data_IF_443117843865
#
_entry.id   IF_443117843865
#
_cell.length_a   1.000
_cell.length_b   1.000
_cell.length_c   1.000
_cell.angle_alpha   90.00
_cell.angle_beta   90.00
_cell.angle_gamma   90.00
#
_symmetry.space_group_name_H-M   'P 1'
#
loop_
_entity.id
_entity.type
_entity.pdbx_description
1 polymer ?
#
# COMPACT_ATOMS: atom_id res chain seq x y z
N UNK A 1 26.13 -12.89 -23.02
CA UNK A 1 25.88 -12.64 -21.60
C UNK A 1 25.53 -11.31 -21.35
N UNK A 2 24.44 -10.42 -21.27
CA UNK A 2 24.54 -8.63 -21.81
C UNK A 2 24.04 -9.07 -19.99
N UNK A 3 25.28 -8.12 -19.21
CA UNK A 3 24.89 -7.80 -17.35
C UNK A 3 23.97 -6.42 -18.29
N UNK A 4 22.55 -6.65 -17.29
CA UNK A 4 21.50 -5.80 -17.43
C UNK A 4 21.88 -4.92 -16.16
N UNK A 5 22.66 -4.44 -16.04
CA UNK A 5 22.67 -2.92 -15.10
C UNK A 5 21.35 -2.49 -15.01
N UNK A 6 20.59 -2.72 -13.41
CA UNK A 6 19.58 -2.19 -13.33
C UNK A 6 19.86 -0.64 -12.66
N UNK A 7 19.90 -0.12 -13.27
CA UNK A 7 20.03 1.55 -12.22
C UNK A 7 18.68 1.89 -11.53
N UNK A 8 19.35 1.85 -10.31
CA UNK A 8 18.22 1.78 -9.09
C UNK A 8 17.74 3.45 -9.04
N UNK A 9 16.73 3.40 -10.08
CA UNK A 9 15.79 4.81 -9.63
C UNK A 9 16.16 5.21 -8.42
N UNK A 10 16.17 5.84 -7.64
CA UNK A 10 16.00 6.32 -6.67
C UNK A 10 14.63 6.67 -6.43
N UNK A 11 13.38 6.25 -5.93
CA UNK A 11 12.46 6.96 -5.35
C UNK A 11 12.49 8.18 -4.96
N UNK A 12 12.04 9.40 -5.75
CA UNK A 12 12.71 10.82 -4.97
C UNK A 12 11.40 11.65 -4.06
N UNK A 13 10.47 10.43 -4.01
CA UNK A 13 9.12 11.09 -3.32
C UNK A 13 7.57 11.33 -4.55
N UNK A 14 6.51 11.22 -3.81
CA UNK A 14 5.46 11.35 -4.65
C UNK A 14 5.67 13.14 -5.34
N UNK A 15 5.11 13.16 -6.89
CA UNK A 15 5.19 14.36 -7.19
C UNK A 15 4.22 15.00 -6.49
N UNK A 16 4.24 16.47 -6.35
CA UNK A 16 2.54 17.69 -5.54
C UNK A 16 1.51 17.23 -7.13
N UNK A 17 1.84 16.65 -7.91
CA UNK A 17 0.89 16.46 -9.21
C UNK A 17 -0.05 15.40 -8.63
N UNK A 18 0.63 14.34 -7.89
CA UNK A 18 -0.11 13.03 -7.41
C UNK A 18 -1.44 13.60 -6.12
N UNK A 19 -1.26 14.69 -5.26
CA UNK A 19 -2.35 14.78 -4.41
C UNK A 19 -3.12 15.56 -4.96
N UNK A 20 -2.40 17.04 -6.06
CA UNK A 20 -3.69 17.42 -7.06
C UNK A 20 -4.51 16.56 -8.05
N UNK A 21 -4.03 15.76 -8.32
CA UNK A 21 -4.92 14.68 -9.36
C UNK A 21 -5.79 13.86 -8.27
N UNK A 22 -5.37 13.66 -7.21
CA UNK A 22 -6.42 13.21 -6.04
C UNK A 22 -7.32 13.50 -5.55
N UNK A 23 -7.59 15.33 -5.60
CA UNK A 23 -8.08 16.30 -5.11
C UNK A 23 -9.24 16.74 -5.87
N UNK A 24 -8.56 17.05 -7.62
CA UNK A 24 -9.16 16.79 -9.20
C UNK A 24 -10.16 16.02 -8.74
N UNK A 25 -9.71 14.67 -8.80
CA UNK A 25 -10.54 13.67 -9.04
C UNK A 25 -11.70 13.33 -7.79
N UNK A 26 -11.81 13.69 -6.58
CA UNK A 26 -12.85 13.99 -5.71
C UNK A 26 -13.79 15.21 -5.97
N UNK A 27 -13.38 15.57 -6.28
CA UNK A 27 -14.43 16.92 -7.31
C UNK A 27 -14.94 16.66 -8.39
N UNK A 28 -14.50 15.49 -9.05
CA UNK A 28 -14.45 15.00 -10.59
C UNK A 28 -14.80 14.01 -11.13
N UNK A 29 -15.60 13.30 -10.04
CA UNK A 29 -15.42 11.66 -9.65
C UNK A 29 -16.67 11.11 -10.80
N UNK A 30 -16.42 11.04 -12.20
CA UNK A 30 -16.72 10.62 -12.94
C UNK A 30 -16.24 9.93 -14.00
N UNK A 31 -16.80 9.12 -15.14
CA UNK A 31 -16.18 8.54 -15.72
C UNK A 31 -15.67 9.13 -17.22
N UNK A 32 -16.46 10.32 -17.34
CA UNK A 32 -15.96 11.64 -18.90
C UNK A 32 -14.74 12.49 -18.16
N UNK A 33 -14.76 12.71 -16.82
CA UNK A 33 -13.33 13.50 -16.46
C UNK A 33 -12.40 12.40 -16.05
N UNK A 34 -12.48 11.17 -15.81
CA UNK A 34 -11.35 10.69 -15.62
C UNK A 34 -10.46 9.78 -17.30
N UNK A 35 -11.52 10.08 -18.11
CA UNK A 35 -11.16 9.14 -19.41
C UNK A 35 -10.57 10.97 -20.28
N UNK A 36 -10.42 12.14 -19.87
CA UNK A 36 -9.97 13.01 -20.45
C UNK A 36 -8.85 12.99 -19.72
N UNK A 37 -8.45 12.80 -17.84
CA UNK A 37 -7.34 13.04 -17.63
C UNK A 37 -6.45 11.67 -17.49
N UNK A 38 -6.61 10.66 -18.17
CA UNK A 38 -5.83 9.32 -18.20
C UNK A 38 -4.32 9.62 -18.24
N UNK A 39 -3.71 10.47 -18.70
CA UNK A 39 -2.72 10.75 -19.30
C UNK A 39 -1.99 11.18 -18.07
N UNK A 40 -2.37 12.22 -16.75
CA UNK A 40 -2.22 12.66 -15.70
C UNK A 40 -2.28 11.46 -14.56
N UNK A 41 -3.38 10.39 -14.72
CA UNK A 41 -3.54 9.33 -13.97
C UNK A 41 -2.64 8.57 -13.93
N UNK A 42 -1.74 8.41 -15.21
CA UNK A 42 -0.71 7.53 -15.56
C UNK A 42 0.66 8.31 -15.39
N UNK A 43 0.73 9.87 -15.33
CA UNK A 43 2.00 10.35 -15.29
C UNK A 43 2.25 10.79 -14.18
N UNK A 44 1.18 11.30 -13.48
CA UNK A 44 1.16 11.39 -11.85
C UNK A 44 0.55 10.91 -10.80
N UNK A 45 -0.14 9.36 -11.16
CA UNK A 45 -0.89 8.57 -10.42
C UNK A 45 -0.25 7.06 -10.47
N UNK A 46 0.07 6.64 -11.61
CA UNK A 46 0.68 5.38 -11.94
C UNK A 46 2.09 5.34 -11.88
N UNK A 47 2.49 6.17 -12.54
CA UNK A 47 4.28 5.90 -12.61
C UNK A 47 4.79 6.05 -11.28
N UNK A 48 4.55 7.21 -10.56
CA UNK A 48 5.14 7.53 -9.36
C UNK A 48 4.65 6.16 -8.02
N UNK A 49 3.68 5.57 -8.17
CA UNK A 49 2.64 4.53 -7.35
C UNK A 49 4.04 3.81 -7.57
N UNK A 50 3.79 3.10 -8.94
CA UNK A 50 5.27 1.45 -9.52
C UNK A 50 6.19 2.03 -8.93
N UNK A 51 6.97 3.44 -9.50
CA UNK A 51 8.50 3.99 -8.58
C UNK A 51 8.69 3.85 -6.76
N UNK A 52 7.22 3.97 -6.10
CA UNK A 52 7.52 3.59 -4.79
C UNK A 52 7.89 2.26 -4.31
N UNK A 53 6.70 1.27 -5.17
CA UNK A 53 6.91 0.11 -4.66
C UNK A 53 8.22 -0.62 -5.56
N UNK A 54 8.51 -0.32 -6.34
CA UNK A 54 10.11 -0.47 -6.89
C UNK A 54 11.27 -0.42 -5.22
N UNK A 55 11.15 1.04 -5.46
CA UNK A 55 11.97 1.32 -4.17
C UNK A 55 11.65 0.94 -2.75
N UNK A 56 10.53 0.22 -2.47
CA UNK A 56 10.37 -0.78 -1.68
C UNK A 56 11.17 -1.58 -1.32
N UNK A 57 11.41 -2.70 -2.30
CA UNK A 57 11.78 -4.07 -2.59
C UNK A 57 12.83 -4.44 -1.56
N UNK A 58 14.08 -3.57 -1.86
CA UNK A 58 15.36 -3.76 -0.59
C UNK A 58 14.66 -3.18 0.27
N UNK A 59 14.15 -2.36 0.68
CA UNK A 59 13.87 -2.18 2.51
C UNK A 59 12.79 -3.49 3.01
N UNK A 60 12.12 -3.40 2.53
CA UNK A 60 11.09 -4.57 2.66
C UNK A 60 11.72 -6.05 2.61
N UNK A 61 12.79 -6.50 2.31
CA UNK A 61 13.36 -7.55 1.97
C UNK A 61 14.19 -8.12 3.45
N UNK A 62 14.46 -6.67 3.75
CA UNK A 62 15.34 -6.41 4.93
C UNK A 62 14.34 -7.19 6.13
N UNK A 63 13.40 -6.46 6.50
CA UNK A 63 12.08 -6.84 7.34
C UNK A 63 11.72 -8.22 7.23
N UNK A 64 11.64 -8.36 5.97
CA UNK A 64 11.26 -10.38 5.71
C UNK A 64 11.35 -10.61 4.47
N UNK A 65 12.17 -11.35 4.23
CA UNK A 65 11.78 -11.78 2.75
C UNK A 65 10.43 -12.42 2.52
N UNK A 66 9.64 -12.50 3.25
CA UNK A 66 8.58 -12.92 2.97
C UNK A 66 7.06 -11.85 2.54
N UNK A 67 7.25 -10.82 2.20
CA UNK A 67 7.07 -9.69 1.81
C UNK A 67 7.37 -9.44 0.22
N UNK A 68 6.46 -9.45 -0.38
CA UNK A 68 6.39 -8.69 -1.63
C UNK A 68 5.87 -7.20 -2.39
N UNK A 69 7.39 -7.21 -2.84
CA UNK A 69 6.33 -5.63 -3.68
C UNK A 69 7.43 -5.54 -4.95
N UNK A 70 5.30 -5.74 -6.04
CA UNK A 70 5.49 -6.10 -7.47
C UNK A 70 4.95 -5.15 -7.83
N UNK A 71 5.61 -4.03 -8.79
CA UNK A 71 5.46 -2.90 -9.50
C UNK A 71 4.58 -3.29 -11.10
N UNK A 72 3.23 -3.59 -10.45
CA UNK A 72 2.20 -3.99 -11.53
C UNK A 72 1.39 -3.16 -11.42
N UNK A 73 0.59 -2.48 -12.37
CA UNK A 73 -0.47 -2.07 -12.62
C UNK A 73 -2.11 -2.94 -12.18
N UNK A 74 -1.65 -4.08 -12.42
CA UNK A 74 -2.87 -4.69 -12.22
C UNK A 74 -2.29 -6.21 -11.17
N UNK A 75 -2.55 -6.97 -10.53
CA UNK A 75 -2.33 -7.94 -10.06
C UNK A 75 -0.88 -7.60 -9.15
N UNK A 76 -0.28 -6.74 -8.71
CA UNK A 76 0.70 -6.47 -7.96
C UNK A 76 0.30 -5.98 -6.67
N UNK A 77 1.48 -5.48 -5.97
CA UNK A 77 1.22 -3.94 -4.42
C UNK A 77 -0.01 -2.82 -5.15
N UNK A 78 -0.15 -2.59 -6.40
CA UNK A 78 -0.61 -1.18 -6.20
C UNK A 78 -2.54 -1.54 -6.80
N UNK A 79 -2.94 -0.70 -5.33
CA UNK A 79 -4.61 -1.05 -5.42
C UNK A 79 -5.11 -0.81 -6.67
N UNK A 80 -6.33 -1.45 -7.22
CA UNK A 80 -6.70 -1.09 -8.72
C UNK A 80 -7.48 0.49 -7.75
N UNK A 81 -7.78 1.30 -8.64
CA UNK A 81 -8.25 2.92 -8.17
C UNK A 81 -9.73 2.95 -8.13
N UNK A 82 -10.03 1.53 -9.21
CA UNK A 82 -11.73 1.56 -9.48
C UNK A 82 -12.75 1.42 -7.61
N UNK A 83 -13.24 1.82 -7.43
CA UNK A 83 -14.38 1.34 -6.65
C UNK A 83 -15.45 -0.10 -7.01
N UNK A 84 -15.45 -0.67 -5.86
CA UNK A 84 -16.94 -1.63 -5.97
C UNK A 84 -17.90 -0.50 -5.83
N UNK A 85 -18.73 -0.75 -6.42
CA UNK A 85 -20.04 0.20 -6.00
C UNK A 85 -21.47 -0.75 -5.99
N UNK A 86 -21.46 -1.60 -6.25
CA UNK A 86 -22.70 -2.57 -6.57
C UNK A 86 -23.27 -2.78 -5.01
N UNK A 87 -23.17 -2.52 -3.63
CA UNK A 87 -23.58 -2.61 -2.60
C UNK A 87 -23.50 -1.47 -2.51
N UNK A 88 -23.02 -0.17 -2.41
CA UNK A 88 -22.99 0.93 -1.74
C UNK A 88 -24.04 2.29 -2.57
N UNK A 89 -24.39 3.25 -1.24
CA UNK A 89 -25.32 4.46 -1.53
C UNK A 89 -24.95 4.98 -2.87
N UNK A 90 -23.42 5.30 -2.42
CA UNK A 90 -22.47 6.29 -2.80
C UNK A 90 -21.78 5.36 -4.20
N UNK A 91 -22.34 6.48 -5.54
CA UNK A 91 -21.97 5.39 -6.95
C UNK A 91 -20.67 5.92 -7.46
N UNK A 92 -19.66 6.88 -6.61
CA UNK A 92 -18.75 7.27 -7.13
C UNK A 92 -17.92 6.10 -7.75
N UNK A 93 -17.52 6.19 -8.60
CA UNK A 93 -16.37 4.95 -9.86
C UNK A 93 -15.26 4.83 -8.87
N UNK A 94 -14.55 5.94 -8.62
CA UNK A 94 -13.12 5.69 -8.24
C UNK A 94 -12.89 6.55 -6.84
N UNK A 95 -11.72 5.50 -6.19
CA UNK A 95 -11.08 5.78 -5.22
C UNK A 95 -10.53 6.80 -5.29
N UNK A 96 -10.71 8.15 -3.54
CA UNK A 96 -9.85 9.13 -4.24
C UNK A 96 -8.40 8.78 -3.41
N UNK A 97 -7.97 7.70 -2.74
CA UNK A 97 -6.31 7.61 -2.56
C UNK A 97 -5.70 6.50 -3.38
N UNK A 98 -4.54 6.49 -3.45
CA UNK A 98 -3.50 6.11 -3.81
C UNK A 98 -3.23 4.70 -2.67
N UNK A 99 -3.81 3.47 -2.84
CA UNK A 99 -3.68 2.42 -1.62
C UNK A 99 -2.49 1.41 -2.70
N UNK A 100 -1.50 0.97 -1.88
CA UNK A 100 -0.31 0.10 -1.89
C UNK A 100 -0.68 -1.25 -1.15
N UNK A 101 -0.80 -2.27 -1.22
CA UNK A 101 -0.44 -2.95 -0.38
C UNK A 101 1.10 -3.86 -0.79
N UNK A 102 1.72 -4.06 0.21
CA UNK A 102 2.80 -5.43 0.38
C UNK A 102 2.13 -6.49 1.15
N UNK A 103 1.99 -7.58 0.43
CA UNK A 103 1.42 -8.52 1.07
C UNK A 103 2.27 -9.56 1.19
N UNK A 104 2.41 -10.65 2.45
CA UNK A 104 2.77 -11.69 2.43
C UNK A 104 2.69 -12.90 1.40
N UNK A 105 3.65 -13.63 1.70
CA UNK A 105 3.63 -14.63 0.52
C UNK A 105 2.48 -15.85 0.88
N UNK A 106 2.15 -15.60 2.22
CA UNK A 106 0.99 -16.84 3.18
C UNK A 106 -0.13 -17.03 2.10
N UNK A 107 -0.39 -15.28 1.98
CA UNK A 107 -1.60 -14.83 0.74
C UNK A 107 -2.08 -13.81 0.57
N UNK A 108 -2.68 -13.47 -0.59
CA UNK A 108 -3.24 -12.50 -1.50
C UNK A 108 -4.54 -12.24 -1.06
N UNK A 109 -5.25 -12.77 0.34
CA UNK A 109 -6.42 -12.41 0.82
C UNK A 109 -6.36 -11.50 2.09
N UNK A 110 -7.53 -11.42 3.34
CA UNK A 110 -7.20 -10.49 3.76
C UNK A 110 -6.97 -10.76 5.13
N UNK A 111 -6.48 -12.23 5.12
CA UNK A 111 -6.24 -12.94 6.43
C UNK A 111 -4.85 -12.89 6.50
N UNK A 112 -4.19 -12.75 5.53
CA UNK A 112 -2.91 -12.42 4.97
C UNK A 112 -1.87 -11.30 5.91
N UNK A 113 -0.46 -11.74 6.98
CA UNK A 113 0.23 -9.78 6.99
C UNK A 113 0.13 -9.35 5.91
N UNK A 114 0.23 -7.99 6.49
CA UNK A 114 0.44 -7.06 5.48
C UNK A 114 0.90 -5.82 5.88
N UNK A 115 1.81 -5.15 4.75
CA UNK A 115 1.82 -3.33 5.11
C UNK A 115 1.15 -2.41 4.09
N UNK A 116 0.12 -2.01 4.29
CA UNK A 116 -0.48 -0.96 3.59
C UNK A 116 -0.13 1.07 3.61
N UNK A 117 -0.07 0.87 2.64
CA UNK A 117 0.51 2.64 2.80
C UNK A 117 -1.19 3.36 2.51
N UNK A 118 -1.47 4.31 2.92
CA UNK A 118 -2.57 5.04 2.26
C UNK A 118 -1.97 6.63 1.87
N UNK A 119 -2.23 6.87 0.44
CA UNK A 119 -1.68 8.27 0.11
C UNK A 119 -3.63 9.02 -0.39
N UNK A 120 -3.56 9.82 0.51
CA UNK A 120 -4.88 11.14 0.13
C UNK A 120 -4.66 12.24 0.68
N UNK A 121 -5.21 13.27 -0.25
CA UNK A 121 -5.13 14.68 0.58
C UNK A 121 -5.56 15.00 2.01
N UNK A 122 -4.93 15.49 2.93
CA UNK A 122 -5.30 15.35 4.48
C UNK A 122 -4.99 14.18 5.14
N UNK A 123 -4.67 12.95 4.22
CA UNK A 123 -4.82 11.72 5.14
C UNK A 123 -3.57 10.72 4.51
N UNK A 124 -2.84 10.61 5.06
CA UNK A 124 -1.71 9.65 5.09
C UNK A 124 -1.36 8.97 5.80
N UNK A 125 -1.12 7.38 5.72
CA UNK A 125 -1.18 6.57 6.80
C UNK A 125 -0.16 5.30 6.61
N UNK A 126 0.78 4.92 7.20
CA UNK A 126 1.18 3.86 7.07
C UNK A 126 0.60 2.16 7.79
N UNK A 127 -0.32 1.26 7.45
CA UNK A 127 -0.93 0.48 8.27
C UNK A 127 -0.21 -1.03 8.22
N UNK A 128 -0.16 -1.86 9.36
CA UNK A 128 0.84 -3.27 9.70
C UNK A 128 0.06 -4.17 10.33
N UNK A 129 0.18 -5.10 9.89
CA UNK A 129 -0.58 -6.31 10.84
C UNK A 129 -1.44 -7.46 9.80
N UNK A 130 -2.38 -7.57 10.62
CA UNK A 130 -2.91 -9.36 10.25
C UNK A 130 -4.66 -8.49 10.64
N UNK A 131 -5.72 -8.79 9.44
CA UNK A 131 -7.00 -8.66 9.52
C UNK A 131 -7.79 -9.60 9.40
N UNK A 132 -8.42 -9.76 11.15
CA UNK A 132 -9.39 -11.23 10.82
C UNK A 132 -8.81 -11.97 10.92
N UNK A 133 -7.24 -12.17 11.31
CA UNK A 133 -6.41 -13.83 11.02
C UNK A 133 -7.70 -15.08 11.34
N UNK A 134 -7.60 -16.05 11.04
CA UNK A 134 -7.97 -17.59 10.81
C UNK A 134 -7.89 -17.84 12.34
N UNK A 135 -8.45 -18.86 13.16
CA UNK A 135 -8.34 -19.17 14.45
C UNK A 135 -7.29 -19.78 15.14
N UNK A 136 -6.39 -20.64 13.89
CA UNK A 136 -5.22 -20.89 13.96
C UNK A 136 -4.07 -19.74 14.36
N UNK A 137 -3.98 -18.92 13.43
CA UNK A 137 -2.83 -17.79 13.06
C UNK A 137 -3.21 -17.02 14.16
N UNK A 138 -5.05 -16.46 14.89
CA UNK A 138 -4.95 -15.93 15.96
C UNK A 138 -4.29 -15.88 17.38
N UNK A 139 -4.52 -17.68 17.32
CA UNK A 139 -4.24 -18.32 18.47
C UNK A 139 -2.70 -18.41 18.55
N UNK A 140 -1.94 -18.90 17.57
CA UNK A 140 -0.68 -18.72 17.26
C UNK A 140 0.24 -17.09 17.40
N UNK A 141 -0.17 -16.52 17.20
CA UNK A 141 -0.25 -14.94 18.15
C UNK A 141 0.13 -14.62 19.10
N UNK A 142 -1.30 -14.71 19.73
CA UNK A 142 -1.68 -15.04 21.42
C UNK A 142 -0.55 -15.71 22.40
N UNK A 143 -0.62 -16.85 21.60
CA UNK A 143 0.24 -17.80 22.42
C UNK A 143 2.01 -17.04 22.64
N UNK A 144 2.35 -16.48 20.77
CA UNK A 144 3.82 -16.42 21.05
C UNK A 144 4.05 -14.76 22.04
N UNK A 145 2.58 -14.11 22.16
CA UNK A 145 2.70 -12.46 22.82
C UNK A 145 2.49 -13.13 24.61
N UNK A 146 2.09 -14.38 24.54
CA UNK A 146 1.77 -14.57 26.18
C UNK A 146 3.36 -15.08 26.66
N UNK A 147 3.81 -15.69 25.64
CA UNK A 147 5.28 -16.94 25.53
C UNK A 147 6.34 -15.15 25.62
N UNK A 148 6.16 -14.30 25.10
CA UNK A 148 7.53 -13.38 24.69
C UNK A 148 6.38 -12.03 25.24
N UNK A 149 6.49 -12.06 26.53
CA UNK A 149 5.25 -10.53 26.97
C UNK A 149 6.29 -9.36 26.53
N UNK A 150 7.30 -10.06 27.24
CA UNK A 150 9.35 -8.61 27.31
C UNK A 150 9.13 -8.04 25.43
N UNK A 151 8.96 -9.11 24.52
CA UNK A 151 9.45 -8.43 23.22
C UNK A 151 8.43 -8.02 22.74
N UNK A 152 7.04 -8.55 22.90
CA UNK A 152 5.92 -7.80 22.64
C UNK A 152 5.98 -5.76 22.82
N UNK A 153 6.19 -6.14 24.89
CA UNK A 153 6.02 -4.69 24.96
C UNK A 153 7.13 -3.52 24.84
N UNK A 154 8.26 -4.44 23.91
CA UNK A 154 9.87 -3.54 23.81
C UNK A 154 9.05 -3.56 22.26
N UNK A 155 8.18 -4.15 21.62
CA UNK A 155 7.61 -3.50 19.80
C UNK A 155 6.83 -2.16 20.22
N UNK A 156 6.12 -2.74 21.26
CA UNK A 156 4.73 -1.74 21.18
C UNK A 156 5.27 -0.08 21.66
N UNK A 157 5.97 -0.28 22.47
CA UNK A 157 6.52 0.46 23.47
C UNK A 157 7.77 1.44 22.84
N UNK A 158 8.59 1.11 21.77
CA UNK A 158 9.47 1.41 21.31
C UNK A 158 9.81 2.79 20.75
N UNK A 159 10.61 3.63 20.97
CA UNK A 159 10.72 5.12 21.13
C UNK A 159 10.45 5.57 19.71
N UNK A 160 10.29 4.84 19.01
CA UNK A 160 10.28 5.28 16.98
C UNK A 160 8.67 5.41 17.04
N UNK A 161 7.76 4.73 17.84
CA UNK A 161 5.91 4.90 17.70
C UNK A 161 5.61 5.65 18.77
N UNK A 162 6.57 5.73 20.09
CA UNK A 162 5.36 6.61 21.64
C UNK A 162 6.25 7.83 21.63
N UNK A 163 7.10 8.45 20.44
CA UNK A 163 7.31 9.99 20.76
C UNK A 163 6.43 11.35 20.47
N UNK A 164 6.08 11.60 21.94
CA UNK A 164 5.57 12.83 21.86
C UNK A 164 3.86 13.57 21.63
#
# INVERSE_FOLDING_TARGET
MSKNSSASSTFAGFPKETLTFLRELAQNNNRVWFDANRKRYEEAFLSPALAYITAMQQPLAKVSPLYRAEPKKLGGSLMRIFRDVRFSKDKRPYKTNMGIHFRHEAGCDVHAPGFYVHIQPKECFIGAGIWHPAADALRSIRETIDARPSDWKKARDHKAFCSK
#
